data_IF_911611955759
#
_entry.id   IF_911611955759
#
_cell.length_a   1.000
_cell.length_b   1.000
_cell.length_c   1.000
_cell.angle_alpha   90.00
_cell.angle_beta   90.00
_cell.angle_gamma   90.00
#
_symmetry.space_group_name_H-M   'P 1'
#
loop_
_entity.id
_entity.type
_entity.pdbx_description
1 polymer ?
#
# COMPACT_ATOMS: atom_id res chain seq x y z
N UNK A 1 18.62 6.72 25.73
CA UNK A 1 17.94 5.69 24.73
C UNK A 1 18.93 4.75 24.21
N UNK A 2 18.64 3.05 24.58
CA UNK A 2 19.77 2.44 24.32
C UNK A 2 19.07 2.40 22.26
N UNK A 3 19.40 2.89 21.47
CA UNK A 3 19.83 2.67 20.12
C UNK A 3 19.29 1.40 19.52
N UNK A 4 18.36 0.73 18.53
CA UNK A 4 18.17 -0.52 18.37
C UNK A 4 19.37 -0.89 17.06
N UNK A 5 20.67 -0.19 17.72
CA UNK A 5 21.95 -0.39 16.74
C UNK A 5 22.69 -1.39 17.34
N UNK A 6 22.54 -1.64 18.10
CA UNK A 6 23.96 -2.51 18.97
C UNK A 6 23.37 -3.97 19.18
N UNK A 7 22.44 -4.67 18.57
CA UNK A 7 22.36 -6.09 18.48
C UNK A 7 22.94 -6.58 17.08
N UNK A 8 23.75 -7.58 17.89
CA UNK A 8 25.14 -8.24 17.61
C UNK A 8 24.11 -9.37 16.37
N UNK A 9 24.41 -9.33 15.07
CA UNK A 9 23.98 -10.37 13.96
C UNK A 9 24.34 -11.80 14.22
N UNK A 10 24.38 -12.70 14.69
CA UNK A 10 24.31 -14.09 14.81
C UNK A 10 23.44 -15.15 13.76
N UNK A 11 24.33 -15.44 12.83
CA UNK A 11 23.61 -16.39 11.38
C UNK A 11 22.27 -17.35 12.57
N UNK A 12 20.93 -17.37 11.45
CA UNK A 12 19.79 -17.94 12.23
C UNK A 12 18.81 -17.17 13.13
N UNK A 13 19.76 -16.03 14.15
CA UNK A 13 18.89 -15.53 14.82
C UNK A 13 17.92 -14.48 14.67
N UNK A 14 16.71 -14.69 13.89
CA UNK A 14 15.66 -13.10 13.37
C UNK A 14 14.29 -13.92 13.69
N UNK A 15 14.26 -14.87 12.95
CA UNK A 15 12.63 -15.33 13.62
C UNK A 15 12.40 -15.55 14.76
N UNK A 16 13.15 -15.37 16.21
CA UNK A 16 13.31 -15.11 17.33
C UNK A 16 12.72 -13.71 18.05
N UNK A 17 13.04 -12.82 17.29
CA UNK A 17 12.74 -11.45 17.82
C UNK A 17 11.69 -11.12 17.07
N UNK A 18 10.85 -11.68 15.94
CA UNK A 18 9.95 -11.34 15.33
C UNK A 18 8.73 -11.81 16.16
N UNK A 19 8.64 -12.99 16.80
CA UNK A 19 7.91 -13.97 17.25
C UNK A 19 7.81 -13.45 19.04
N UNK A 20 8.92 -13.05 19.53
CA UNK A 20 9.28 -12.31 20.55
C UNK A 20 8.58 -10.93 20.72
N UNK A 21 8.41 -10.47 19.90
CA UNK A 21 7.82 -8.51 19.27
C UNK A 21 6.31 -9.52 19.47
N UNK A 22 6.12 -10.42 18.38
CA UNK A 22 4.88 -10.50 19.05
C UNK A 22 3.92 -11.33 19.75
N UNK A 23 4.67 -11.96 20.58
CA UNK A 23 4.10 -12.05 22.01
C UNK A 23 4.07 -10.85 22.87
N UNK A 24 4.99 -10.23 23.15
CA UNK A 24 4.62 -9.29 23.25
C UNK A 24 3.76 -7.74 23.39
N UNK A 25 3.27 -7.51 21.86
CA UNK A 25 2.02 -7.20 21.33
C UNK A 25 0.46 -7.61 21.71
N UNK A 26 0.75 -8.73 21.34
CA UNK A 26 -0.22 -9.25 22.00
C UNK A 26 -0.75 -9.49 23.50
N UNK A 27 0.65 -9.47 24.69
CA UNK A 27 0.62 -9.23 25.83
C UNK A 27 -0.13 -7.51 26.24
N UNK A 28 0.42 -6.65 25.56
CA UNK A 28 -0.04 -5.43 25.80
C UNK A 28 -1.41 -4.87 25.27
N UNK A 29 -1.83 -5.15 23.98
CA UNK A 29 -2.46 -4.88 23.11
C UNK A 29 -3.93 -5.67 23.05
N UNK A 30 -3.55 -7.04 23.39
CA UNK A 30 -4.02 -8.39 22.94
C UNK A 30 -4.79 -8.73 21.29
N UNK A 31 -6.11 -8.29 21.33
CA UNK A 31 -6.61 -8.27 20.14
C UNK A 31 -6.46 -7.08 19.22
N UNK A 32 -5.87 -5.98 19.65
CA UNK A 32 -5.76 -5.15 18.86
C UNK A 32 -4.20 -5.10 18.58
N UNK A 33 -3.45 -6.19 18.79
CA UNK A 33 -2.04 -6.45 18.47
C UNK A 33 -1.73 -6.98 17.20
N UNK A 34 -0.72 -6.54 16.20
CA UNK A 34 -0.59 -7.13 15.14
C UNK A 34 -0.15 -8.00 14.46
N UNK A 35 -0.65 -8.74 13.78
CA UNK A 35 -0.53 -10.46 13.27
C UNK A 35 0.84 -10.86 13.05
N UNK A 36 1.48 -12.31 13.49
CA UNK A 36 2.57 -12.31 13.47
C UNK A 36 3.52 -12.19 11.95
N UNK A 37 2.08 -12.13 11.07
CA UNK A 37 2.71 -12.02 9.58
C UNK A 37 3.17 -10.36 9.50
N UNK A 38 2.34 -9.47 10.07
CA UNK A 38 2.82 -8.43 9.92
C UNK A 38 4.07 -7.94 10.39
N UNK A 39 4.17 -8.43 11.73
CA UNK A 39 5.05 -8.55 12.51
C UNK A 39 6.67 -8.55 11.57
N UNK A 40 6.66 -9.86 11.03
CA UNK A 40 7.54 -10.74 10.12
C UNK A 40 8.11 -9.68 8.69
N UNK A 41 6.76 -8.80 8.20
CA UNK A 41 7.14 -8.42 7.08
C UNK A 41 7.84 -6.57 7.26
N UNK A 42 7.36 -6.31 8.30
CA UNK A 42 7.95 -5.10 9.09
C UNK A 42 9.81 -5.34 9.58
N UNK A 43 9.69 -6.74 10.45
CA UNK A 43 11.42 -6.97 10.34
C UNK A 43 12.03 -6.93 9.57
N UNK A 44 11.73 -7.28 8.21
CA UNK A 44 11.87 -7.34 6.73
C UNK A 44 12.48 -6.08 6.29
N UNK A 45 11.64 -5.30 6.45
CA UNK A 45 11.42 -3.41 5.61
C UNK A 45 12.68 -3.39 6.72
N UNK A 46 13.02 -3.17 7.67
CA UNK A 46 13.98 -2.85 8.99
C UNK A 46 15.38 -3.35 8.36
N UNK A 47 15.25 -4.40 8.06
CA UNK A 47 16.85 -5.50 7.44
C UNK A 47 16.91 -4.85 6.53
N UNK A 48 16.20 -4.48 5.69
CA UNK A 48 16.27 -3.43 4.27
C UNK A 48 17.12 -2.39 4.08
N UNK A 49 17.13 -1.79 5.45
CA UNK A 49 17.28 -0.15 6.09
C UNK A 49 16.39 0.46 6.18
N UNK A 50 15.06 0.10 5.76
CA UNK A 50 13.80 0.79 5.34
C UNK A 50 12.94 0.80 6.49
N UNK A 51 13.19 2.21 7.34
CA UNK A 51 12.35 2.05 8.64
C UNK A 51 11.54 3.33 8.86
N UNK A 52 10.76 3.17 7.57
CA UNK A 52 9.84 4.44 6.94
C UNK A 52 8.55 3.74 7.69
N UNK A 53 8.02 4.19 8.91
CA UNK A 53 6.71 3.62 9.13
C UNK A 53 5.27 3.97 8.51
N UNK A 54 5.66 4.71 7.68
CA UNK A 54 3.87 5.80 7.14
C UNK A 54 3.84 4.58 6.23
N UNK A 55 2.71 5.17 5.59
CA UNK A 55 1.99 3.63 4.49
C UNK A 55 2.08 4.52 3.46
N UNK A 56 2.67 3.44 2.63
CA UNK A 56 3.20 3.78 1.22
C UNK A 56 2.01 4.51 0.57
N UNK A 57 2.42 5.12 -0.64
CA UNK A 57 1.24 5.37 -1.48
C UNK A 57 0.15 4.63 -1.75
N UNK A 58 -0.58 4.13 -1.13
CA UNK A 58 -1.47 3.32 -1.78
C UNK A 58 -1.98 3.29 -3.66
N UNK A 59 -0.99 1.96 -4.05
CA UNK A 59 -1.56 1.72 -5.48
C UNK A 59 -3.01 2.38 -5.90
N UNK A 60 -3.65 3.25 -5.94
CA UNK A 60 -5.04 3.06 -6.68
C UNK A 60 -5.39 2.36 -8.00
N UNK A 61 -6.50 2.83 -8.05
CA UNK A 61 -7.06 1.66 -9.67
C UNK A 61 -5.92 2.89 -10.72
N UNK A 62 -5.52 2.11 -11.19
CA UNK A 62 -4.32 2.67 -12.56
C UNK A 62 -5.57 3.50 -13.21
N UNK A 63 -5.00 4.65 -13.71
CA UNK A 63 -5.61 5.69 -14.53
C UNK A 63 -5.89 4.83 -15.87
N UNK A 64 -7.00 4.74 -16.63
CA UNK A 64 -7.14 4.47 -17.81
C UNK A 64 -7.02 5.19 -18.92
N UNK A 65 -7.35 6.57 -18.92
CA UNK A 65 -7.47 7.56 -19.66
C UNK A 65 -6.57 9.02 -19.14
N UNK A 66 -6.12 10.12 -20.13
CA UNK A 66 -5.52 11.32 -19.31
C UNK A 66 -6.87 12.21 -18.99
N UNK A 67 -7.01 13.02 -18.35
CA UNK A 67 -7.92 14.11 -17.55
C UNK A 67 -8.02 15.05 -19.16
N UNK A 68 -6.73 15.01 -19.43
CA UNK A 68 -6.58 16.14 -20.83
C UNK A 68 -7.70 15.69 -22.21
N UNK A 69 -7.70 14.37 -22.29
CA UNK A 69 -8.37 13.51 -23.40
C UNK A 69 -9.65 13.62 -23.39
N UNK A 70 -10.06 13.24 -21.80
CA UNK A 70 -11.88 13.52 -21.54
C UNK A 70 -12.17 15.15 -21.52
N UNK A 71 -11.16 15.61 -21.26
CA UNK A 71 -11.59 17.22 -21.55
C UNK A 71 -11.64 17.68 -22.89
N UNK A 72 -10.95 17.39 -23.57
CA UNK A 72 -11.05 17.47 -25.49
C UNK A 72 -12.10 17.27 -25.84
N UNK A 73 -12.75 15.94 -25.52
CA UNK A 73 -13.62 14.77 -26.17
C UNK A 73 -15.22 15.51 -25.63
N UNK A 74 -15.32 16.37 -24.00
CA UNK A 74 -16.25 17.21 -24.06
C UNK A 74 -16.00 19.01 -24.04
N UNK A 75 -15.21 19.24 -24.74
CA UNK A 75 -14.87 20.63 -25.35
C UNK A 75 -15.28 20.65 -27.08
N UNK A 76 -15.33 19.43 -27.39
CA UNK A 76 -15.86 19.24 -28.47
C UNK A 76 -17.35 18.96 -29.03
N UNK A 77 -17.66 18.38 -27.88
CA UNK A 77 -18.87 17.59 -27.82
C UNK A 77 -19.78 17.58 -26.07
N UNK A 78 -19.76 18.84 -26.09
CA UNK A 78 -20.48 18.78 -24.67
C UNK A 78 -22.07 17.94 -24.21
N UNK A 79 -22.25 17.21 -25.43
CA UNK A 79 -23.68 16.47 -25.65
C UNK A 79 -23.25 15.02 -25.48
N UNK A 80 -22.19 14.78 -25.67
CA UNK A 80 -22.23 13.05 -25.81
C UNK A 80 -22.39 12.49 -24.50
N UNK A 81 -22.63 10.94 -25.11
CA UNK A 81 -23.43 9.96 -23.50
C UNK A 81 -22.30 9.53 -23.07
N UNK A 82 -22.12 8.98 -21.60
CA UNK A 82 -21.17 8.57 -21.36
C UNK A 82 -20.51 7.16 -21.78
N UNK A 83 -21.49 6.35 -22.53
CA UNK A 83 -21.20 5.19 -23.07
C UNK A 83 -20.22 5.47 -24.69
N UNK A 84 -20.77 6.70 -25.26
CA UNK A 84 -20.00 7.19 -26.01
C UNK A 84 -18.55 7.40 -25.54
N UNK A 85 -18.27 8.19 -24.78
CA UNK A 85 -17.08 8.62 -23.98
C UNK A 85 -16.44 7.14 -23.47
N UNK A 86 -16.96 6.53 -23.36
CA UNK A 86 -16.25 5.04 -22.38
C UNK A 86 -15.79 4.15 -23.96
N UNK A 87 -16.36 4.44 -25.18
CA UNK A 87 -16.41 3.53 -25.99
C UNK A 87 -14.80 4.72 -26.79
N UNK A 88 -14.87 5.41 -26.81
CA UNK A 88 -13.83 6.55 -27.01
C UNK A 88 -12.70 6.31 -26.66
N UNK A 89 -12.67 6.46 -25.43
CA UNK A 89 -11.58 6.16 -24.43
C UNK A 89 -11.07 4.91 -23.82
N UNK A 90 -11.37 3.66 -24.57
CA UNK A 90 -11.74 2.12 -24.74
C UNK A 90 -11.55 1.83 -23.19
N UNK A 91 -12.30 2.51 -22.76
CA UNK A 91 -12.60 2.32 -21.29
C UNK A 91 -14.23 1.34 -21.08
N UNK A 92 -14.22 -0.30 -20.27
CA UNK A 92 -14.83 -1.24 -20.01
C UNK A 92 -15.86 -0.22 -18.80
N UNK A 93 -17.68 -0.69 -19.43
CA UNK A 93 -18.45 0.01 -18.55
C UNK A 93 -18.08 0.05 -16.83
N UNK A 94 -17.47 -0.59 -16.36
CA UNK A 94 -16.93 -0.90 -14.63
C UNK A 94 -15.95 0.08 -14.34
N UNK A 95 -15.25 1.20 -15.30
CA UNK A 95 -15.10 2.33 -14.62
C UNK A 95 -15.69 3.29 -14.74
N UNK A 96 -16.19 4.00 -13.48
CA UNK A 96 -16.79 4.70 -13.05
C UNK A 96 -16.43 6.13 -13.66
N UNK A 97 -16.64 6.77 -14.40
CA UNK A 97 -16.60 8.07 -14.75
C UNK A 97 -17.29 9.01 -13.82
N UNK A 98 -16.54 9.52 -12.54
CA UNK A 98 -16.79 10.40 -11.31
C UNK A 98 -16.70 11.60 -11.68
#
# INVERSE_FOLDING_TARGET
>A
MLGIKDVPNNVLGFIEPAAKAHRLLVETYNEAALSERTCREWFQKFKNGDFDVEDNGRSGRSKIYEDAELKELLEKDSSQTQQELALTLDVSKQSRIA
#
